data_IF_875868026811
#
_entry.id   IF_875868026811
#
_cell.length_a   1.000
_cell.length_b   1.000
_cell.length_c   1.000
_cell.angle_alpha   90.00
_cell.angle_beta   90.00
_cell.angle_gamma   90.00
#
_symmetry.space_group_name_H-M   'P 1'
#
loop_
_entity.id
_entity.type
_entity.pdbx_description
1 polymer ?
#
# COMPACT_ATOMS: atom_id res chain seq x y z
N UNK A 1 -32.94 -14.88 -63.22
CA UNK A 1 -33.46 -14.32 -62.37
C UNK A 1 -33.13 -14.89 -60.70
N UNK A 2 -31.54 -14.94 -60.12
CA UNK A 2 -31.29 -15.37 -58.98
C UNK A 2 -31.48 -15.11 -57.37
N UNK A 3 -32.43 -15.16 -56.93
CA UNK A 3 -33.01 -14.72 -55.56
C UNK A 3 -31.92 -14.77 -55.14
N UNK A 4 -30.94 -13.51 -54.23
CA UNK A 4 -30.27 -13.56 -53.23
C UNK A 4 -31.02 -13.50 -51.87
N UNK A 5 -31.48 -14.98 -51.22
CA UNK A 5 -31.39 -15.13 -49.28
C UNK A 5 -30.59 -14.25 -48.68
N UNK A 6 -30.99 -13.08 -48.24
CA UNK A 6 -30.32 -12.23 -46.99
C UNK A 6 -30.47 -12.46 -45.56
N UNK A 7 -29.75 -13.73 -45.21
CA UNK A 7 -29.99 -14.34 -44.04
C UNK A 7 -29.31 -13.55 -42.79
N UNK A 8 -30.59 -12.55 -42.07
CA UNK A 8 -30.21 -11.71 -40.83
C UNK A 8 -29.87 -12.55 -39.71
N UNK A 9 -28.50 -12.67 -40.02
CA UNK A 9 -27.94 -13.08 -38.23
C UNK A 9 -27.65 -12.47 -37.44
N UNK A 10 -28.99 -12.38 -36.18
CA UNK A 10 -29.10 -11.82 -34.94
C UNK A 10 -28.23 -11.69 -33.79
N UNK A 11 -27.19 -11.09 -34.09
CA UNK A 11 -25.61 -11.16 -33.39
C UNK A 11 -26.57 -11.01 -31.34
N UNK A 12 -27.18 -11.33 -30.72
CA UNK A 12 -27.03 -11.55 -28.86
C UNK A 12 -25.72 -10.73 -28.66
N UNK A 13 -25.83 -9.75 -28.28
CA UNK A 13 -24.73 -9.13 -27.09
C UNK A 13 -25.45 -9.23 -26.42
N UNK A 14 -24.82 -10.02 -25.39
CA UNK A 14 -25.09 -10.33 -23.87
C UNK A 14 -24.20 -9.08 -23.04
N UNK A 15 -25.22 -7.97 -22.96
CA UNK A 15 -24.93 -7.29 -21.93
C UNK A 15 -24.11 -7.51 -20.83
N UNK A 16 -22.85 -7.77 -20.33
CA UNK A 16 -22.15 -8.45 -18.71
C UNK A 16 -22.65 -6.72 -18.32
N UNK A 17 -23.49 -6.79 -17.66
CA UNK A 17 -23.98 -6.00 -16.36
C UNK A 17 -23.02 -6.66 -15.38
N UNK A 18 -22.00 -4.94 -15.19
CA UNK A 18 -21.18 -5.13 -13.95
C UNK A 18 -22.38 -5.09 -12.78
N UNK A 19 -22.05 -6.28 -12.06
CA UNK A 19 -22.59 -6.04 -11.01
C UNK A 19 -22.21 -5.03 -9.80
N UNK A 20 -23.50 -4.16 -9.40
CA UNK A 20 -23.53 -3.15 -8.46
C UNK A 20 -22.25 -3.63 -7.00
N UNK A 21 -21.68 -2.94 -6.50
CA UNK A 21 -21.27 -2.90 -5.20
C UNK A 21 -21.93 -3.16 -4.24
N UNK A 22 -21.95 -4.49 -3.55
CA UNK A 22 -22.64 -4.69 -2.51
C UNK A 22 -22.69 -3.62 -1.01
N UNK A 23 -24.06 -3.17 -0.55
CA UNK A 23 -23.81 -2.43 0.41
C UNK A 23 -23.60 -3.26 1.74
N UNK A 24 -22.67 -2.78 2.48
CA UNK A 24 -21.17 -3.20 3.65
C UNK A 24 -20.84 -2.06 4.12
N UNK A 25 -19.90 -2.69 4.83
CA UNK A 25 -18.81 -1.75 5.77
C UNK A 25 -17.42 -2.02 5.09
N UNK A 26 -16.93 -1.04 4.55
CA UNK A 26 -15.98 -1.02 3.71
C UNK A 26 -14.54 -0.34 4.19
N UNK A 27 -13.25 -0.64 3.94
CA UNK A 27 -12.23 0.44 3.87
C UNK A 27 -11.63 0.76 2.43
N UNK A 28 -11.52 2.36 2.43
CA UNK A 28 -12.01 2.33 1.12
C UNK A 28 -10.46 3.07 0.67
N UNK A 29 -9.82 2.68 -0.37
CA UNK A 29 -8.23 2.44 -0.39
C UNK A 29 -8.05 3.30 -1.91
N UNK A 30 -6.89 4.19 -1.54
CA UNK A 30 -6.79 4.94 -3.11
C UNK A 30 -5.79 3.50 -4.27
N UNK A 31 -5.68 3.77 -5.24
CA UNK A 31 -5.06 2.67 -6.40
C UNK A 31 -3.91 3.23 -6.23
N UNK A 32 -3.62 5.12 -6.23
CA UNK A 32 -2.33 5.60 -5.63
C UNK A 32 -1.23 5.14 -5.26
N UNK A 33 -1.46 4.35 -4.22
CA UNK A 33 -0.92 4.46 -2.92
C UNK A 33 -0.95 3.41 -1.94
N UNK A 34 -2.11 3.42 -1.64
CA UNK A 34 -2.71 2.24 -1.06
C UNK A 34 -3.24 2.21 0.22
N UNK A 35 -2.96 4.24 0.64
CA UNK A 35 -3.85 4.91 1.94
C UNK A 35 -5.34 4.92 2.03
N UNK A 36 -6.00 4.62 2.99
CA UNK A 36 -7.22 4.72 3.35
C UNK A 36 -7.89 6.24 3.17
N UNK A 37 -9.33 6.11 3.08
CA UNK A 37 -9.86 7.74 2.85
C UNK A 37 -9.96 7.50 4.78
N UNK A 38 -10.06 8.77 4.99
CA UNK A 38 -9.76 8.96 6.59
C UNK A 38 -10.30 10.29 7.21
N UNK A 39 -11.30 10.34 7.76
CA UNK A 39 -11.98 11.24 8.62
C UNK A 39 -10.85 11.99 9.97
N UNK A 40 -10.37 13.16 9.41
CA UNK A 40 -9.45 13.52 10.21
C UNK A 40 -9.60 13.52 11.64
N UNK A 41 -8.47 13.02 12.66
CA UNK A 41 -8.22 13.37 13.95
C UNK A 41 -9.60 12.12 14.38
N UNK A 42 -10.31 11.21 14.19
CA UNK A 42 -11.65 11.01 14.74
C UNK A 42 -12.73 12.20 14.94
N UNK A 43 -12.40 13.32 14.62
CA UNK A 43 -13.29 14.12 14.77
C UNK A 43 -14.84 13.57 14.20
N UNK A 44 -15.56 14.17 15.21
CA UNK A 44 -17.15 13.52 15.08
C UNK A 44 -18.08 15.04 14.46
N UNK A 45 -17.82 15.95 14.15
CA UNK A 45 -18.11 17.03 14.22
C UNK A 45 -18.40 17.59 12.63
N UNK A 46 -19.93 18.38 12.17
CA UNK A 46 -19.62 18.15 11.42
C UNK A 46 -18.43 19.58 10.74
N UNK A 47 -18.22 19.05 8.89
CA UNK A 47 -17.13 20.22 8.39
C UNK A 47 -15.99 19.34 9.09
N UNK A 48 -15.66 18.50 9.63
CA UNK A 48 -14.37 17.54 9.84
C UNK A 48 -13.99 16.84 8.41
N UNK A 49 -12.17 17.22 8.05
CA UNK A 49 -11.89 17.33 6.76
C UNK A 49 -11.77 15.53 6.72
N UNK A 50 -11.92 14.88 5.15
CA UNK A 50 -11.82 14.16 5.09
C UNK A 50 -10.63 14.02 3.84
N UNK A 51 -9.61 13.24 4.62
CA UNK A 51 -8.15 13.10 3.49
C UNK A 51 -7.96 11.47 3.27
N UNK A 52 -6.91 11.51 2.98
CA UNK A 52 -6.44 10.19 3.21
C UNK A 52 -5.13 9.90 3.98
N UNK A 53 -4.82 8.68 4.75
CA UNK A 53 -3.87 8.34 5.34
C UNK A 53 -3.33 6.94 5.26
N UNK A 54 -2.53 6.25 6.14
CA UNK A 54 -1.90 4.92 5.84
C UNK A 54 -2.97 4.03 6.02
N UNK A 55 -3.35 2.94 5.71
CA UNK A 55 -4.28 1.81 5.91
C UNK A 55 -4.19 1.18 7.34
N UNK A 56 -4.80 1.82 8.34
CA UNK A 56 -5.00 1.36 9.47
C UNK A 56 -5.89 0.49 10.24
N UNK A 57 -7.37 0.78 9.17
CA UNK A 57 -8.61 0.28 9.38
C UNK A 57 -9.18 0.36 10.97
N UNK A 58 -8.79 1.89 11.68
CA UNK A 58 -9.22 2.27 12.87
C UNK A 58 -11.05 2.68 12.13
N UNK A 59 -11.84 3.09 13.11
CA UNK A 59 -12.85 3.31 12.36
C UNK A 59 -13.51 4.73 12.17
N UNK A 60 -12.72 5.52 11.99
CA UNK A 60 -12.74 6.60 11.26
C UNK A 60 -12.10 6.49 10.11
N UNK A 61 -11.35 5.42 9.40
CA UNK A 61 -11.10 4.84 7.94
C UNK A 61 -12.46 3.38 7.39
N UNK A 62 -13.32 3.26 8.29
CA UNK A 62 -14.48 2.27 8.12
C UNK A 62 -15.63 3.14 7.47
N UNK A 63 -16.23 2.76 6.54
CA UNK A 63 -17.36 3.22 5.87
C UNK A 63 -18.79 2.45 5.66
N UNK A 64 -19.74 2.53 6.17
CA UNK A 64 -20.58 1.91 5.94
C UNK A 64 -21.24 2.51 4.44
N UNK A 65 -21.72 1.94 3.66
CA UNK A 65 -21.65 1.75 2.34
C UNK A 65 -22.79 1.02 1.69
N UNK A 66 -23.88 1.71 1.59
CA UNK A 66 -25.05 1.62 1.05
C UNK A 66 -25.96 2.35 -0.11
N UNK A 67 -26.15 0.89 -0.86
CA UNK A 67 -27.30 1.29 -2.29
C UNK A 67 -28.30 2.06 -1.72
N UNK A 68 -28.32 3.06 -2.24
CA UNK A 68 -29.84 4.00 -2.01
C UNK A 68 -31.08 3.28 -3.42
N UNK A 69 -30.70 2.68 -4.15
CA UNK A 69 -31.62 1.88 -4.61
C UNK A 69 -31.84 2.41 -6.40
N UNK A 70 -31.30 3.73 -6.71
CA UNK A 70 -31.30 4.42 -7.77
C UNK A 70 -30.19 4.45 -8.28
N UNK A 71 -28.83 3.12 -8.07
CA UNK A 71 -27.73 3.27 -8.59
C UNK A 71 -26.60 4.33 -7.98
N UNK A 72 -27.18 5.27 -6.64
CA UNK A 72 -26.14 6.09 -5.98
C UNK A 72 -26.08 5.54 -4.48
N UNK A 73 -25.40 5.78 -4.04
CA UNK A 73 -24.46 5.54 -2.76
C UNK A 73 -24.20 6.28 -1.69
N UNK A 74 -24.79 5.90 -0.39
CA UNK A 74 -23.76 7.19 0.61
C UNK A 74 -23.22 6.10 0.97
N UNK A 75 -22.23 7.24 1.55
CA UNK A 75 -20.87 6.76 2.26
C UNK A 75 -20.58 7.35 3.86
N UNK A 76 -20.66 6.65 4.52
CA UNK A 76 -20.87 7.10 6.03
C UNK A 76 -20.07 6.56 6.84
N UNK A 77 -19.17 7.40 7.66
CA UNK A 77 -18.19 6.85 8.33
C UNK A 77 -18.54 6.00 9.67
N UNK A 78 -17.72 5.12 9.93
CA UNK A 78 -18.35 4.42 11.09
C UNK A 78 -18.45 5.02 12.24
N UNK A 79 -17.35 6.02 12.58
CA UNK A 79 -17.18 6.29 14.19
C UNK A 79 -17.71 7.38 14.54
N UNK A 80 -18.48 8.13 13.30
CA UNK A 80 -19.48 8.93 13.24
C UNK A 80 -21.18 8.83 12.97
N UNK A 81 -21.52 8.38 12.29
CA UNK A 81 -22.65 8.11 11.16
C UNK A 81 -22.86 9.07 10.45
N UNK A 82 -21.47 9.99 10.38
CA UNK A 82 -21.55 10.97 9.38
C UNK A 82 -21.72 10.48 7.87
N UNK A 83 -22.32 11.53 6.35
CA UNK A 83 -21.84 10.89 4.97
C UNK A 83 -21.08 11.82 5.06
N UNK A 84 -20.24 11.51 4.13
CA UNK A 84 -19.18 11.98 2.59
C UNK A 84 -20.16 12.91 2.42
N UNK A 85 -19.63 14.18 2.20
CA UNK A 85 -20.79 15.66 1.99
C UNK A 85 -19.97 16.56 0.98
N UNK A 86 -20.03 16.85 -0.05
CA UNK A 86 -19.56 18.07 -1.01
C UNK A 86 -19.75 19.31 -0.19
N UNK A 87 -18.71 20.06 0.08
CA UNK A 87 -18.50 21.04 1.25
C UNK A 87 -19.25 22.15 0.70
N UNK A 88 -20.14 22.88 1.44
CA UNK A 88 -20.28 24.23 0.88
C UNK A 88 -21.41 24.56 -0.61
N UNK A 89 -21.67 22.68 -1.06
CA UNK A 89 -22.54 22.65 -2.51
C UNK A 89 -21.58 23.30 -2.99
N UNK A 90 -20.14 22.91 -3.49
CA UNK A 90 -18.89 23.60 -4.04
C UNK A 90 -19.33 22.54 -5.64
N UNK A 91 -19.43 22.93 -6.54
CA UNK A 91 -19.44 22.24 -7.99
C UNK A 91 -17.70 22.15 -8.71
N UNK A 92 -16.86 22.84 -7.96
CA UNK A 92 -16.18 23.42 -9.17
C UNK A 92 -14.59 22.01 -8.19
N UNK A 93 -13.55 22.37 -9.40
CA UNK A 93 -12.61 21.34 -9.29
C UNK A 93 -11.78 22.22 -7.90
N UNK A 94 -11.30 20.97 -7.02
CA UNK A 94 -10.77 21.41 -5.56
C UNK A 94 -11.73 22.12 -4.43
N UNK A 95 -13.10 21.33 -5.00
CA UNK A 95 -14.46 21.09 -3.96
C UNK A 95 -13.51 20.24 -2.67
N UNK A 96 -13.80 20.60 -1.59
CA UNK A 96 -13.42 19.67 -0.32
C UNK A 96 -14.67 18.84 0.11
N UNK A 97 -14.11 17.97 0.13
CA UNK A 97 -15.09 16.58 0.84
C UNK A 97 -14.39 17.11 2.24
N UNK A 98 -16.27 17.23 3.01
CA UNK A 98 -16.10 16.96 4.79
C UNK A 98 -16.93 15.51 5.08
N UNK A 99 -16.85 15.53 6.20
CA UNK A 99 -18.16 14.51 7.09
C UNK A 99 -19.30 15.68 7.11
N UNK A 100 -20.52 15.35 7.17
CA UNK A 100 -21.67 15.98 7.57
C UNK A 100 -22.73 15.21 7.97
N UNK A 101 -23.80 15.69 8.71
CA UNK A 101 -24.80 14.74 8.88
C UNK A 101 -26.05 14.54 7.67
N UNK A 102 -26.04 12.99 7.45
CA UNK A 102 -26.61 12.24 6.31
C UNK A 102 -28.11 13.23 6.42
N UNK A 103 -28.28 13.80 4.82
CA UNK A 103 -30.18 14.35 4.91
C UNK A 103 -30.18 13.24 3.82
N UNK A 104 -29.99 12.47 3.10
CA UNK A 104 -29.89 11.98 1.80
C UNK A 104 -30.24 13.48 0.47
N UNK A 105 -29.71 14.32 0.52
CA UNK A 105 -29.20 15.44 -0.29
C UNK A 105 -28.21 15.21 -1.37
N UNK A 106 -28.31 15.79 -2.65
CA UNK A 106 -27.84 14.99 -3.47
C UNK A 106 -25.96 15.61 -3.55
N UNK A 107 -25.61 16.90 -2.78
CA UNK A 107 -24.12 16.96 -2.02
C UNK A 107 -23.25 15.94 -1.18
N UNK A 108 -24.80 14.33 -0.83
CA UNK A 108 -24.10 13.62 -0.05
C UNK A 108 -24.43 12.36 -0.75
N UNK A 109 -24.36 12.12 -2.19
CA UNK A 109 -24.45 10.91 -3.45
C UNK A 109 -23.55 11.14 -3.47
N UNK A 110 -23.46 9.52 -4.22
CA UNK A 110 -22.12 9.27 -4.69
C UNK A 110 -22.70 8.37 -5.62
N UNK A 111 -21.84 8.31 -7.35
CA UNK A 111 -22.14 7.31 -8.28
C UNK A 111 -20.60 6.37 -8.01
N UNK A 112 -20.25 4.92 -7.76
CA UNK A 112 -19.46 4.45 -8.11
C UNK A 112 -19.38 3.52 -9.18
N UNK A 113 -18.55 4.83 -9.90
CA UNK A 113 -18.35 4.18 -11.61
C UNK A 113 -16.86 3.15 -11.60
N UNK A 114 -17.60 1.70 -12.41
CA UNK A 114 -16.35 0.33 -12.30
C UNK A 114 -15.04 0.77 -13.20
N UNK A 115 -14.11 0.60 -12.82
CA UNK A 115 -12.77 0.61 -13.87
C UNK A 115 -12.22 -0.39 -13.96
N UNK A 116 -12.58 -1.37 -12.94
CA UNK A 116 -11.95 -3.07 -13.49
C UNK A 116 -10.13 -3.24 -12.39
N UNK A 117 -10.15 -4.41 -11.83
CA UNK A 117 -9.55 -4.79 -11.63
C UNK A 117 -9.38 -4.40 -9.92
N UNK A 118 -11.56 -4.61 -9.65
CA UNK A 118 -11.34 -4.25 -8.41
C UNK A 118 -12.01 -2.62 -8.15
N UNK A 119 -11.11 -1.82 -9.07
CA UNK A 119 -11.40 0.15 -8.51
C UNK A 119 -12.38 0.47 -9.09
N UNK A 120 -12.93 1.57 -8.28
CA UNK A 120 -14.35 2.53 -8.71
C UNK A 120 -13.72 3.97 -9.20
N UNK A 121 -14.40 4.90 -9.75
CA UNK A 121 -14.39 6.36 -9.58
C UNK A 121 -15.69 6.92 -8.25
N UNK A 122 -15.13 7.67 -7.68
CA UNK A 122 -16.08 7.91 -6.42
C UNK A 122 -16.84 9.01 -6.68
N UNK A 123 -17.72 8.97 -7.85
CA UNK A 123 -18.05 10.50 -8.66
C UNK A 123 -19.45 10.92 -7.44
N UNK A 124 -19.28 12.18 -7.55
CA UNK A 124 -20.04 13.25 -6.70
C UNK A 124 -21.81 12.61 -7.81
N UNK A 125 -22.84 12.45 -7.08
CA UNK A 125 -24.38 12.78 -7.84
C UNK A 125 -24.23 14.35 -8.20
N UNK A 126 -24.44 15.17 -7.01
CA UNK A 126 -23.96 16.36 -7.45
C UNK A 126 -23.75 17.76 -8.18
N UNK A 127 -21.91 17.15 -8.32
CA UNK A 127 -21.27 17.88 -9.36
C UNK A 127 -21.11 17.57 -10.43
N UNK A 128 -21.08 15.55 -10.49
CA UNK A 128 -20.52 15.33 -10.97
C UNK A 128 -19.16 15.06 -11.51
N UNK A 129 -18.00 15.21 -10.36
CA UNK A 129 -16.79 15.24 -9.99
C UNK A 129 -16.53 14.29 -9.65
N UNK A 130 -15.05 13.65 -9.58
CA UNK A 130 -14.81 12.27 -8.74
C UNK A 130 -13.40 12.97 -7.35
N UNK A 131 -13.81 12.27 -6.67
CA UNK A 131 -12.72 12.49 -5.36
C UNK A 131 -11.58 11.80 -6.06
N UNK A 132 -10.57 12.85 -5.65
CA UNK A 132 -9.26 12.85 -5.97
C UNK A 132 -8.26 12.91 -4.77
N UNK A 133 -7.28 12.46 -5.39
CA UNK A 133 -6.05 12.35 -3.62
C UNK A 133 -5.41 13.61 -4.36
N UNK A 134 -5.89 14.54 -3.34
CA UNK A 134 -4.87 16.17 -3.96
C UNK A 134 -3.56 15.81 -3.74
N UNK A 135 -3.21 16.45 -5.59
CA UNK A 135 -1.64 17.00 -5.65
C UNK A 135 -1.14 15.65 -6.14
N UNK A 136 -1.62 14.51 -6.28
CA UNK A 136 -1.06 12.93 -6.45
C UNK A 136 -0.48 12.57 -5.32
N UNK A 137 -0.32 13.10 -4.32
CA UNK A 137 0.53 12.90 -3.07
C UNK A 137 0.41 11.45 -2.76
N UNK A 138 2.25 10.56 -2.68
CA UNK A 138 2.28 9.66 -2.12
C UNK A 138 2.43 9.50 -0.82
N UNK A 139 2.20 10.58 0.35
CA UNK A 139 2.40 10.79 1.39
C UNK A 139 0.72 10.47 2.49
N UNK A 140 0.82 9.97 3.33
CA UNK A 140 -0.39 10.40 4.15
C UNK A 140 -0.64 11.37 4.41
N UNK A 141 -2.11 11.99 4.90
CA UNK A 141 -2.43 13.60 5.05
C UNK A 141 -2.75 14.18 3.54
N UNK A 142 -3.12 13.68 2.63
CA UNK A 142 -3.33 14.29 1.61
C UNK A 142 -4.95 14.65 1.73
N UNK A 143 -5.26 15.56 1.65
CA UNK A 143 -6.91 15.94 1.03
C UNK A 143 -7.42 15.13 0.05
N UNK A 144 -8.62 14.65 0.13
CA UNK A 144 -9.31 14.09 -0.76
C UNK A 144 -10.61 15.16 -1.41
N UNK A 145 -10.15 16.04 -2.68
CA UNK A 145 -11.10 16.54 -3.08
C UNK A 145 -11.72 16.35 -3.93
N UNK A 146 -12.89 16.93 -4.47
CA UNK A 146 -13.28 16.94 -6.15
C UNK A 146 -12.18 17.26 -7.11
N UNK A 147 -12.36 16.79 -7.99
CA UNK A 147 -11.56 17.22 -9.45
C UNK A 147 -12.55 16.20 -10.80
N UNK A 148 -11.83 17.38 -12.00
CA UNK A 148 -13.09 16.66 -13.01
C UNK A 148 -12.42 15.27 -13.32
N UNK A 149 -13.32 14.05 -13.71
CA UNK A 149 -13.20 13.28 -14.03
C UNK A 149 -11.83 13.07 -15.08
N UNK A 150 -10.51 11.98 -14.70
CA UNK A 150 -8.99 12.23 -15.67
C UNK A 150 -8.33 10.87 -15.94
N UNK A 151 -9.10 10.26 -15.05
CA UNK A 151 -8.62 8.65 -14.95
C UNK A 151 -7.25 8.23 -14.51
N UNK A 152 -7.18 8.99 -13.55
CA UNK A 152 -5.57 8.68 -13.00
C UNK A 152 -6.05 7.87 -11.85
N UNK A 153 -4.64 7.22 -11.26
CA UNK A 153 -4.54 6.63 -10.03
C UNK A 153 -4.93 7.47 -8.73
N UNK A 154 -5.02 8.49 -9.25
CA UNK A 154 -5.42 8.93 -7.68
C UNK A 154 -6.98 9.32 -7.55
N UNK A 155 -7.88 9.36 -8.59
CA UNK A 155 -9.31 9.13 -8.49
C UNK A 155 -9.87 7.60 -8.64
N UNK A 156 -8.78 7.10 -8.69
CA UNK A 156 -9.56 5.60 -8.24
C UNK A 156 -9.24 4.42 -7.36
N UNK A 157 -10.36 4.06 -6.69
CA UNK A 157 -10.84 3.79 -5.37
C UNK A 157 -11.14 1.93 -5.29
N UNK A 158 -10.35 1.13 -4.61
CA UNK A 158 -10.67 -0.24 -3.82
C UNK A 158 -11.66 0.03 -2.71
N UNK A 159 -12.73 -0.53 -2.57
CA UNK A 159 -13.41 -0.92 -1.50
C UNK A 159 -13.14 -2.29 -1.06
N UNK A 160 -12.40 -2.57 -0.01
CA UNK A 160 -11.67 -3.85 0.69
C UNK A 160 -12.86 -3.78 1.91
N UNK A 161 -13.18 -4.88 2.12
CA UNK A 161 -14.21 -5.10 3.21
C UNK A 161 -13.26 -5.56 4.30
N UNK A 162 -13.87 -5.12 5.58
CA UNK A 162 -13.62 -5.52 6.54
C UNK A 162 -13.54 -6.77 7.46
N UNK A 163 -12.61 -7.52 7.43
CA UNK A 163 -12.52 -8.92 7.65
C UNK A 163 -12.45 -9.16 8.91
N UNK A 164 -12.29 -10.59 9.19
CA UNK A 164 -11.95 -11.20 10.97
C UNK A 164 -10.93 -11.54 11.25
N UNK A 165 -10.50 -11.26 12.39
CA UNK A 165 -9.37 -12.29 13.13
C UNK A 165 -8.96 -13.93 12.29
N UNK A 166 -9.90 -14.32 12.68
CA UNK A 166 -9.78 -15.76 11.80
C UNK A 166 -9.26 -16.01 10.80
N UNK A 167 -9.36 -15.26 9.59
CA UNK A 167 -8.63 -15.33 8.55
C UNK A 167 -7.22 -15.27 8.62
N UNK A 168 -6.71 -14.29 9.72
CA UNK A 168 -5.34 -14.61 9.54
C UNK A 168 -4.54 -16.30 10.43
N UNK A 169 -4.10 -17.20 9.84
CA UNK A 169 -3.30 -18.02 10.17
C UNK A 169 -2.25 -18.54 8.97
N UNK A 170 -1.17 -18.85 9.26
CA UNK A 170 0.09 -18.91 9.10
C UNK A 170 -0.55 -19.71 7.79
N UNK A 171 -0.07 -19.15 6.61
CA UNK A 171 0.01 -19.84 5.43
C UNK A 171 -1.14 -19.07 4.57
N UNK A 172 -2.01 -18.22 5.28
CA UNK A 172 -3.34 -18.09 4.51
C UNK A 172 -3.02 -16.74 3.19
N UNK A 173 -3.99 -16.44 2.03
CA UNK A 173 -3.78 -15.78 1.01
C UNK A 173 -5.08 -14.85 1.61
N UNK A 174 -4.67 -13.02 1.85
CA UNK A 174 -5.64 -12.49 1.81
C UNK A 174 -5.92 -11.63 0.23
N UNK A 175 -7.37 -11.55 -0.03
CA UNK A 175 -7.76 -10.79 -0.49
C UNK A 175 -8.77 -10.17 -0.59
N UNK A 176 -8.63 -8.80 -1.58
CA UNK A 176 -9.55 -7.73 -0.92
C UNK A 176 -10.53 -7.68 0.35
N UNK A 177 -9.08 -7.67 1.43
CA UNK A 177 -9.65 -7.21 2.38
C UNK A 177 -8.98 -6.90 3.74
N UNK A 178 -9.60 -6.01 4.25
CA UNK A 178 -8.52 -6.13 5.86
C UNK A 178 -8.93 -6.94 6.70
N UNK A 179 -7.47 -7.95 7.32
CA UNK A 179 -7.80 -8.10 8.22
C UNK A 179 -6.71 -7.31 10.27
N UNK A 180 -7.42 -7.77 11.03
CA UNK A 180 -6.91 -7.28 12.49
C UNK A 180 -6.41 -8.38 12.96
N UNK A 181 -5.33 -8.91 12.90
CA UNK A 181 -4.97 -10.54 13.80
C UNK A 181 -5.24 -10.26 14.92
N UNK A 182 -5.40 -9.29 15.69
CA UNK A 182 -5.36 -9.32 17.00
C UNK A 182 -4.12 -9.69 18.37
N UNK A 183 -3.34 -9.29 17.31
CA UNK A 183 -2.00 -9.52 18.15
C UNK A 183 -1.09 -11.12 17.85
N UNK A 184 -2.11 -11.61 17.79
CA UNK A 184 -1.74 -13.20 17.26
C UNK A 184 -0.20 -13.83 16.80
N UNK A 185 0.32 -14.33 17.46
CA UNK A 185 1.35 -14.72 16.89
C UNK A 185 1.46 -16.26 15.86
N UNK A 186 1.98 -16.37 14.60
CA UNK A 186 1.70 -17.25 13.49
C UNK A 186 3.24 -17.62 13.39
N UNK A 187 3.38 -18.58 12.30
CA UNK A 187 4.42 -18.87 10.88
C UNK A 187 4.58 -20.42 10.96
N UNK A 188 5.33 -20.54 10.42
CA UNK A 188 5.25 -21.87 9.15
C UNK A 188 6.66 -22.22 9.90
N UNK A 189 7.49 -22.73 9.01
CA UNK A 189 8.93 -22.64 9.70
C UNK A 189 10.26 -21.88 9.05
N UNK A 190 11.58 -21.91 10.20
CA UNK A 190 12.23 -20.94 9.73
C UNK A 190 14.04 -22.35 9.27
N UNK A 191 14.41 -22.67 8.48
CA UNK A 191 15.50 -23.62 7.72
C UNK A 191 16.29 -23.48 7.34
N UNK A 192 16.66 -21.97 7.74
CA UNK A 192 17.73 -20.99 7.16
C UNK A 192 17.83 -20.41 5.81
N UNK A 193 18.28 -20.12 4.25
CA UNK A 193 18.55 -19.44 3.74
C UNK A 193 17.93 -20.25 2.41
N UNK A 194 16.98 -21.34 2.67
CA UNK A 194 16.48 -21.90 1.18
C UNK A 194 14.91 -20.84 0.75
N UNK A 195 15.34 -20.70 -0.46
CA UNK A 195 14.35 -19.75 -1.25
C UNK A 195 13.07 -20.68 -1.82
N UNK A 196 12.72 -21.58 -1.32
CA UNK A 196 11.70 -22.55 -1.72
C UNK A 196 10.73 -22.48 -0.25
N UNK A 197 10.79 -21.58 0.46
CA UNK A 197 9.97 -21.16 1.66
C UNK A 197 8.43 -20.68 1.30
N UNK A 198 7.56 -21.28 2.06
CA UNK A 198 6.46 -20.32 1.71
C UNK A 198 6.34 -19.38 2.30
N UNK A 199 5.39 -17.81 1.85
CA UNK A 199 5.18 -16.69 3.15
C UNK A 199 4.17 -16.83 3.89
N UNK A 200 4.39 -16.54 4.98
CA UNK A 200 3.62 -16.79 6.40
C UNK A 200 2.29 -16.10 5.81
N UNK A 201 2.28 -15.29 5.35
CA UNK A 201 0.59 -14.79 4.32
C UNK A 201 1.13 -13.99 3.42
N UNK A 202 0.43 -14.22 2.25
CA UNK A 202 0.07 -13.77 1.06
C UNK A 202 -1.02 -12.49 1.29
N UNK A 203 -0.71 -11.24 0.35
CA UNK A 203 -1.87 -10.21 0.11
C UNK A 203 -1.92 -10.02 -1.17
N UNK A 204 -3.46 -10.12 -1.48
CA UNK A 204 -3.81 -9.42 -2.46
C UNK A 204 -4.81 -8.40 -2.76
N UNK A 205 -4.25 -6.86 -3.01
CA UNK A 205 -4.90 -5.91 -2.75
C UNK A 205 -5.54 -6.07 -1.35
N UNK A 206 -4.75 -6.30 -0.14
CA UNK A 206 -5.31 -6.49 1.12
C UNK A 206 -4.19 -5.66 1.93
N UNK A 207 -4.77 -5.77 3.29
CA UNK A 207 -4.57 -5.32 4.71
C UNK A 207 -4.19 -6.40 5.57
N UNK A 208 -3.24 -6.68 6.39
CA UNK A 208 -2.85 -7.21 7.70
C UNK A 208 -2.32 -5.92 8.37
N UNK A 209 -2.80 -6.09 9.66
CA UNK A 209 -2.41 -5.44 10.90
C UNK A 209 -2.54 -6.50 12.42
N UNK A 210 -1.82 -5.61 13.10
CA UNK A 210 -1.08 -6.05 14.61
C UNK A 210 -0.82 -8.13 14.30
N UNK A 211 -0.55 -8.30 13.84
CA UNK A 211 0.19 -9.58 13.80
C UNK A 211 1.97 -9.73 14.45
N UNK A 212 2.06 -11.07 14.86
CA UNK A 212 3.53 -11.60 15.03
C UNK A 212 4.43 -13.01 14.55
N UNK A 213 5.20 -12.06 13.64
CA UNK A 213 6.04 -13.62 13.07
C UNK A 213 6.36 -14.25 14.10
N UNK A 214 6.39 -15.53 14.25
CA UNK A 214 7.49 -16.44 15.53
C UNK A 214 9.01 -16.15 14.94
N UNK A 215 9.58 -15.92 15.87
CA UNK A 215 11.33 -16.34 15.66
C UNK A 215 11.16 -17.62 14.72
N UNK A 216 11.20 -18.92 15.41
CA UNK A 216 11.46 -19.97 14.47
C UNK A 216 10.40 -20.73 13.50
N UNK A 217 9.93 -19.36 12.84
CA UNK A 217 8.44 -19.28 11.74
C UNK A 217 8.39 -18.45 10.68
N UNK A 218 9.13 -17.54 10.96
CA UNK A 218 9.45 -16.61 9.94
C UNK A 218 9.42 -16.77 8.36
N UNK A 219 9.65 -17.82 7.56
CA UNK A 219 10.10 -18.35 6.38
C UNK A 219 10.01 -17.52 5.70
N UNK A 220 9.77 -17.32 4.64
CA UNK A 220 9.78 -16.12 3.61
C UNK A 220 8.85 -14.93 3.92
N UNK A 221 8.48 -14.70 5.03
CA UNK A 221 7.52 -13.29 5.63
C UNK A 221 6.66 -13.10 5.45
N UNK A 222 6.20 -11.81 4.90
CA UNK A 222 4.67 -11.60 4.38
C UNK A 222 4.95 -10.81 2.65
N UNK A 223 4.30 -11.84 1.55
CA UNK A 223 4.23 -11.01 -0.28
C UNK A 223 3.05 -10.47 -0.13
N UNK A 224 3.58 -9.21 -0.55
CA UNK A 224 2.76 -8.45 -1.37
C UNK A 224 2.72 -9.11 -2.70
N UNK A 225 1.31 -10.05 -3.08
CA UNK A 225 1.57 -10.38 -4.71
C UNK A 225 0.87 -9.76 -5.50
N UNK A 226 0.07 -9.21 -5.45
CA UNK A 226 -1.59 -8.57 -5.77
C UNK A 226 -1.43 -6.90 -5.78
N UNK A 227 -1.93 -5.74 -6.67
CA UNK A 227 -2.57 -5.03 -6.09
C UNK A 227 -2.24 -3.99 -4.95
N UNK A 228 -2.37 -3.19 -4.41
CA UNK A 228 -1.78 -2.37 -3.02
C UNK A 228 -2.01 -3.32 -1.64
N UNK A 229 -0.76 -3.38 -0.99
CA UNK A 229 -1.41 -3.95 0.24
C UNK A 229 -0.39 -2.98 1.43
N UNK A 230 -1.10 -3.83 2.67
CA UNK A 230 -0.63 -2.28 3.83
C UNK A 230 -0.45 -3.94 4.96
N UNK A 231 1.08 -3.89 5.37
CA UNK A 231 1.65 -4.46 6.47
C UNK A 231 1.61 -3.93 7.47
N UNK A 232 0.69 -3.55 8.75
CA UNK A 232 0.64 -2.35 10.05
C UNK A 232 0.56 -3.17 11.04
N UNK A 233 1.78 -2.54 11.88
CA UNK A 233 1.86 -3.34 13.11
C UNK A 233 2.33 -3.96 13.49
N UNK A 234 2.96 -4.98 12.07
CA UNK A 234 3.62 -5.81 12.20
C UNK A 234 4.90 -6.45 12.93
N UNK A 235 4.99 -7.72 14.05
CA UNK A 235 6.87 -8.01 14.21
C UNK A 235 7.07 -9.25 13.42
N UNK A 236 8.28 -8.81 13.06
CA UNK A 236 9.14 -10.01 13.06
C UNK A 236 9.97 -10.60 14.25
N UNK A 237 9.63 -11.29 15.22
CA UNK A 237 10.49 -11.84 16.32
C UNK A 237 11.75 -12.19 16.06
N UNK A 238 11.98 -13.03 14.71
CA UNK A 238 13.40 -13.07 13.88
C UNK A 238 13.32 -13.23 12.63
N UNK A 239 14.14 -12.46 11.77
CA UNK A 239 13.60 -12.68 10.22
C UNK A 239 14.38 -13.94 10.00
N UNK A 240 13.71 -14.72 9.00
CA UNK A 240 14.48 -16.32 8.48
C UNK A 240 15.05 -15.48 7.36
N UNK A 241 14.39 -15.65 5.90
CA UNK A 241 14.84 -15.17 5.08
C UNK A 241 15.05 -13.46 4.77
N UNK A 242 13.41 -13.07 4.62
CA UNK A 242 12.98 -12.00 4.67
C UNK A 242 11.59 -11.75 4.99
N UNK A 243 11.98 -10.33 5.75
CA UNK A 243 10.56 -10.07 6.66
C UNK A 243 9.26 -9.65 5.60
N UNK A 244 9.59 -8.82 4.41
CA UNK A 244 8.22 -8.71 3.37
C UNK A 244 8.75 -8.29 1.80
N UNK A 245 8.10 -9.19 1.25
CA UNK A 245 9.01 -9.45 -0.51
C UNK A 245 7.39 -8.53 -1.17
N UNK A 246 7.84 -7.48 -1.84
CA UNK A 246 6.76 -6.59 -2.79
C UNK A 246 7.16 -7.63 -4.41
N UNK A 247 5.81 -8.01 -4.48
CA UNK A 247 5.38 -8.62 -5.56
C UNK A 247 4.28 -8.36 -6.58
N UNK A 248 4.33 -7.51 -5.92
CA UNK A 248 3.20 -6.51 -6.91
C UNK A 248 3.49 -5.95 -8.32
N UNK A 249 3.43 -6.22 -9.47
CA UNK A 249 3.79 -5.36 -10.65
C UNK A 249 2.74 -4.27 -10.97
N UNK A 250 3.00 -2.98 -10.75
CA UNK A 250 2.03 -1.83 -10.63
C UNK A 250 1.48 -1.31 -9.21
N UNK A 251 1.93 -2.20 -8.21
CA UNK A 251 0.98 -2.00 -6.90
C UNK A 251 2.13 -1.38 -6.22
N UNK A 252 1.80 -1.50 -4.76
CA UNK A 252 2.13 -0.42 -3.83
C UNK A 252 2.44 -1.18 -2.58
N UNK A 253 3.38 -1.97 -2.09
CA UNK A 253 3.58 -2.14 -0.48
C UNK A 253 4.07 -0.89 0.04
N UNK A 254 2.97 -1.34 1.41
CA UNK A 254 3.02 -0.42 2.39
C UNK A 254 3.34 -1.23 4.00
N UNK A 255 5.02 -0.40 4.49
CA UNK A 255 5.42 -1.40 5.84
C UNK A 255 4.42 0.36 6.90
N UNK A 256 3.70 0.00 7.43
CA UNK A 256 3.43 1.16 8.78
C UNK A 256 3.46 0.82 10.36
N UNK A 257 4.14 1.50 11.10
CA UNK A 257 4.39 1.03 12.35
C UNK A 257 5.47 -0.31 12.86
N UNK A 258 5.13 -1.03 12.93
CA UNK A 258 5.49 -2.48 13.08
C UNK A 258 6.88 -2.90 13.97
N UNK A 259 8.03 -3.85 13.68
CA UNK A 259 9.24 -3.88 14.00
C UNK A 259 9.75 -5.10 13.79
N UNK A 260 11.21 -4.80 13.01
CA UNK A 260 11.89 -6.10 12.55
C UNK A 260 12.77 -6.59 13.60
N UNK A 261 13.74 -7.55 14.17
CA UNK A 261 14.73 -8.05 14.81
C UNK A 261 14.90 -9.17 13.75
N UNK A 262 16.68 -8.93 13.85
CA UNK A 262 17.57 -9.88 13.35
C UNK A 262 18.30 -10.26 13.94
N UNK A 263 19.19 -11.04 13.82
CA UNK A 263 20.63 -11.24 14.38
C UNK A 263 21.61 -12.24 14.16
N UNK A 264 22.87 -11.85 13.59
CA UNK A 264 24.09 -13.32 13.28
C UNK A 264 23.82 -14.38 13.64
N UNK A 265 23.47 -14.77 14.66
CA UNK A 265 22.94 -16.07 14.98
C UNK A 265 22.08 -16.75 15.06
N UNK A 266 20.91 -15.84 14.58
CA UNK A 266 19.47 -16.11 14.99
C UNK A 266 18.95 -17.54 13.26
N UNK A 267 17.60 -17.27 13.43
CA UNK A 267 17.31 -18.73 12.31
C UNK A 267 17.40 -18.73 11.01
N UNK A 268 17.87 -17.23 10.81
CA UNK A 268 17.95 -16.93 9.47
C UNK A 268 19.24 -17.44 8.57
N UNK A 269 20.02 -17.62 9.86
CA UNK A 269 21.60 -17.30 9.19
C UNK A 269 22.02 -16.23 9.20
N UNK A 270 23.04 -15.76 8.30
CA UNK A 270 23.70 -14.41 7.90
C UNK A 270 22.07 -13.50 7.75
N UNK A 271 22.24 -12.15 7.88
CA UNK A 271 20.95 -10.94 7.82
C UNK A 271 21.51 -10.32 6.59
N UNK A 272 20.51 -10.40 5.73
CA UNK A 272 20.56 -9.79 3.94
C UNK A 272 19.46 -8.77 4.42
N UNK A 273 18.42 -8.57 4.05
CA UNK A 273 17.80 -8.34 3.52
C UNK A 273 16.26 -8.02 4.60
N UNK A 274 15.94 -6.93 4.95
CA UNK A 274 14.67 -6.46 5.72
C UNK A 274 13.32 -6.91 4.53
N UNK A 275 13.79 -5.83 3.68
CA UNK A 275 12.74 -5.46 2.46
C UNK A 275 12.91 -5.73 1.21
N UNK A 276 12.22 -7.20 0.50
CA UNK A 276 12.66 -6.99 -0.69
C UNK A 276 11.55 -6.90 -2.04
N UNK A 277 12.20 -6.43 -2.97
CA UNK A 277 11.19 -5.69 -3.99
C UNK A 277 11.70 -6.72 -5.08
N UNK A 278 10.67 -7.15 -6.13
CA UNK A 278 10.91 -7.94 -7.17
C UNK A 278 10.28 -7.17 -8.43
N UNK A 279 9.10 -6.66 -7.51
CA UNK A 279 7.79 -6.49 -9.10
C UNK A 279 8.60 -4.94 -9.51
N UNK A 280 7.66 -4.87 -10.64
CA UNK A 280 8.12 -3.89 -11.31
C UNK A 280 7.15 -2.66 -11.31
N UNK A 281 7.37 -1.53 -11.78
CA UNK A 281 6.30 -0.07 -12.23
C UNK A 281 5.82 -0.06 -10.81
N UNK A 282 6.90 -0.33 -9.53
CA UNK A 282 5.82 -0.86 -8.34
C UNK A 282 6.25 -0.35 -7.11
N UNK A 283 6.16 0.47 -6.07
CA UNK A 283 6.41 1.30 -4.87
C UNK A 283 5.97 0.32 -3.46
N UNK A 284 7.44 0.67 -2.89
CA UNK A 284 7.83 -0.19 -1.25
C UNK A 284 7.23 1.27 -0.47
N UNK A 285 6.59 1.35 0.40
CA UNK A 285 6.39 2.68 1.30
C UNK A 285 6.75 1.87 2.71
N UNK A 286 7.83 2.86 3.20
CA UNK A 286 7.79 2.08 4.88
C UNK A 286 8.10 3.37 5.30
N UNK A 287 7.27 3.21 6.74
CA UNK A 287 7.20 4.76 7.65
C UNK A 287 6.42 4.22 8.64
N UNK A 288 5.32 5.38 9.28
CA UNK A 288 5.13 5.51 10.46
C UNK A 288 5.45 5.12 11.62
N UNK A 289 6.62 5.01 12.15
CA UNK A 289 7.63 4.27 13.27
C UNK A 289 8.37 3.65 12.88
N UNK A 290 7.84 2.68 11.78
CA UNK A 290 8.88 1.43 11.64
C UNK A 290 10.17 1.20 12.24
N UNK A 291 10.17 -0.14 13.35
CA UNK A 291 11.72 0.52 13.92
C UNK A 291 12.10 -1.17 13.64
N UNK A 292 13.67 -1.31 13.32
CA UNK A 292 14.51 -2.41 12.91
C UNK A 292 15.73 -2.19 14.53
N UNK A 293 15.40 -3.60 14.68
CA UNK A 293 16.34 -3.63 15.83
C UNK A 293 17.22 -4.62 15.76
N UNK A 294 18.44 -5.19 16.65
CA UNK A 294 19.48 -5.48 16.26
C UNK A 294 20.28 -5.85 15.38
N UNK A 295 20.65 -6.65 14.18
CA UNK A 295 21.67 -7.22 13.10
C UNK A 295 21.09 -6.93 11.52
N UNK A 296 21.26 -6.52 10.89
CA UNK A 296 20.49 -6.94 9.49
C UNK A 296 21.98 -5.97 8.18
N UNK A 297 21.36 -6.88 6.87
CA UNK A 297 22.33 -6.67 6.03
C UNK A 297 21.75 -5.05 5.48
N UNK A 298 20.34 -5.18 5.04
CA UNK A 298 19.68 -3.73 4.59
C UNK A 298 18.56 -3.45 4.91
N UNK A 299 18.08 -2.19 4.83
CA UNK A 299 16.43 -2.05 5.05
C UNK A 299 15.77 -2.24 4.37
N UNK A 300 15.99 -1.91 2.63
CA UNK A 300 15.39 -2.13 1.46
C UNK A 300 16.40 -2.36 -0.02
N UNK A 301 15.84 -4.09 -0.72
CA UNK A 301 16.89 -3.84 -1.49
C UNK A 301 15.57 -4.28 -3.01
N UNK A 302 15.96 -3.14 -4.12
CA UNK A 302 15.26 -3.51 -5.54
C UNK A 302 16.23 -4.61 -5.94
N UNK A 303 15.38 -5.70 -6.49
CA UNK A 303 16.01 -6.94 -6.97
C UNK A 303 17.53 -6.82 -8.14
N UNK A 304 18.46 -6.80 -7.40
CA UNK A 304 19.65 -6.62 -8.54
C UNK A 304 20.30 -7.50 -9.42
N UNK A 305 19.23 -9.01 -9.44
CA UNK A 305 19.84 -10.25 -9.99
C UNK A 305 19.07 -10.84 -10.48
N UNK A 306 17.27 -10.71 -10.15
CA UNK A 306 16.28 -11.58 -10.90
C UNK A 306 16.14 -12.04 -11.86
N UNK A 307 15.58 -12.80 -12.09
CA UNK A 307 14.61 -12.87 -13.41
C UNK A 307 14.19 -12.29 -14.32
N UNK A 308 14.51 -12.05 -15.88
CA UNK A 308 13.52 -11.14 -16.11
C UNK A 308 13.33 -9.59 -15.49
N UNK A 309 14.77 -9.11 -15.03
CA UNK A 309 14.87 -7.85 -14.18
C UNK A 309 14.86 -6.70 -15.02
N UNK A 310 14.26 -5.60 -14.32
CA UNK A 310 14.30 -4.54 -15.03
C UNK A 310 13.49 -3.17 -13.90
N UNK A 311 12.72 -2.37 -14.38
CA UNK A 311 12.27 -1.53 -13.27
C UNK A 311 11.25 -0.38 -13.87
N UNK A 312 11.03 0.67 -13.31
CA UNK A 312 11.44 1.34 -11.74
C UNK A 312 10.70 0.17 -10.71
N UNK A 313 11.65 -0.12 -9.75
CA UNK A 313 10.82 0.25 -8.31
C UNK A 313 11.80 0.99 -7.43
N UNK A 314 10.66 1.44 -6.79
CA UNK A 314 10.54 2.74 -5.89
C UNK A 314 10.75 2.31 -4.57
N UNK A 315 10.81 3.07 -3.74
CA UNK A 315 10.76 3.15 -2.63
C UNK A 315 10.84 4.75 -2.03
N UNK A 316 9.51 4.83 -0.91
CA UNK A 316 9.80 6.01 0.25
C UNK A 316 9.65 5.60 1.43
N UNK A 317 11.01 6.16 2.19
CA UNK A 317 11.13 5.86 3.75
C UNK A 317 10.84 7.20 4.45
N UNK A 318 9.58 7.21 4.98
CA UNK A 318 9.70 8.21 6.21
C UNK A 318 9.23 8.10 7.32
N UNK A 319 9.60 8.39 8.12
CA UNK A 319 9.57 8.11 9.99
C UNK A 319 9.86 6.67 9.94
N UNK A 320 11.39 6.59 10.36
CA UNK A 320 11.86 5.43 10.23
C UNK A 320 13.14 5.20 11.36
N UNK A 321 13.07 4.54 12.43
CA UNK A 321 13.81 4.24 13.20
C UNK A 321 14.71 2.76 13.01
N UNK A 322 16.37 2.94 13.45
CA UNK A 322 16.90 1.90 13.20
C UNK A 322 17.93 1.85 14.26
N UNK A 323 17.19 1.35 14.88
CA UNK A 323 18.10 0.42 16.67
C UNK A 323 18.73 -0.42 16.42
N UNK A 324 19.62 -0.43 15.20
CA UNK A 324 20.44 -1.90 14.73
C UNK A 324 21.31 -1.50 14.57
N UNK A 325 22.58 -2.84 14.12
CA UNK A 325 23.56 -2.51 13.33
C UNK A 325 23.32 -2.51 12.29
N UNK A 326 23.06 -1.97 10.69
CA UNK A 326 23.04 -1.93 9.59
C UNK A 326 23.97 -2.19 8.54
N UNK A 327 23.84 -2.83 7.38
CA UNK A 327 24.94 -2.74 6.31
C UNK A 327 24.67 -1.45 5.40
N UNK A 328 23.37 -1.35 5.33
CA UNK A 328 23.31 -0.01 4.08
C UNK A 328 21.48 0.22 4.35
N UNK A 329 21.12 1.12 3.62
CA UNK A 329 19.29 1.38 3.58
C UNK A 329 18.68 0.99 3.14
N UNK A 330 19.00 1.51 1.76
CA UNK A 330 18.22 1.50 0.52
C UNK A 330 19.12 1.42 -0.65
N UNK A 331 19.49 0.10 -1.57
CA UNK A 331 19.81 0.14 -2.69
C UNK A 331 18.96 -0.11 -3.98
N UNK A 332 19.04 0.78 -4.71
CA UNK A 332 18.42 1.00 -5.93
C UNK A 332 19.44 0.79 -7.27
N UNK A 333 18.72 0.42 -7.90
CA UNK A 333 19.20 0.10 -9.54
C UNK A 333 19.15 1.02 -10.26
N UNK A 334 19.99 2.28 -10.77
CA UNK A 334 20.42 3.69 -10.93
C UNK A 334 19.87 3.22 -13.26
N UNK A 335 20.45 2.08 -13.24
CA UNK A 335 20.16 1.90 -14.72
C UNK A 335 18.47 1.47 -15.09
N UNK A 336 18.08 0.92 -14.38
CA UNK A 336 16.37 0.62 -14.20
C UNK A 336 15.78 1.47 -14.04
N UNK A 337 15.95 3.11 -13.17
CA UNK A 337 14.99 4.30 -13.45
C UNK A 337 14.39 4.11 -11.93
N UNK A 338 15.22 3.30 -10.69
CA UNK A 338 14.77 3.00 -9.76
C UNK A 338 14.98 4.26 -8.64
N UNK A 339 14.24 4.72 -7.97
CA UNK A 339 14.33 5.73 -6.84
C UNK A 339 13.95 5.77 -5.41
N UNK A 340 14.64 6.00 -4.75
CA UNK A 340 14.72 6.49 -2.99
C UNK A 340 14.54 7.48 -2.65
N UNK A 341 13.08 7.72 -1.71
CA UNK A 341 12.69 8.98 -1.59
C UNK A 341 13.05 8.63 -0.09
N UNK A 342 13.94 9.24 1.11
CA UNK A 342 14.16 8.90 2.48
C UNK A 342 14.25 10.31 3.21
N UNK A 343 12.80 10.36 4.47
CA UNK A 343 13.06 11.56 5.42
C UNK A 343 12.80 10.90 6.54
N UNK A 344 13.08 11.86 6.77
CA UNK A 344 13.47 11.39 8.86
C UNK A 344 13.31 9.95 8.96
N UNK A 345 14.94 9.82 8.65
CA UNK A 345 15.42 8.74 9.43
C UNK A 345 16.31 8.74 10.73
N UNK A 346 16.20 7.63 11.39
CA UNK A 346 16.95 8.10 12.43
C UNK A 346 17.46 6.75 12.71
N UNK A 347 18.73 6.73 13.00
CA UNK A 347 19.98 5.59 13.21
C UNK A 347 20.58 5.59 14.17
N UNK A 348 20.38 4.46 15.00
CA UNK A 348 21.43 4.32 16.24
C UNK A 348 23.06 4.29 15.85
N UNK A 349 23.90 5.22 16.59
CA UNK A 349 24.89 5.93 16.63
C UNK A 349 25.60 6.00 15.14
N UNK A 350 24.41 7.14 14.12
CA UNK A 350 24.64 7.48 12.73
C UNK A 350 25.79 8.26 12.76
N UNK A 351 26.90 8.81 11.77
CA UNK A 351 27.75 9.33 11.52
C UNK A 351 27.62 9.16 9.82
N UNK A 352 27.67 10.19 9.03
CA UNK A 352 27.64 9.99 7.72
C UNK A 352 28.48 8.97 6.96
N UNK A 353 28.00 8.33 5.64
CA UNK A 353 28.54 6.75 5.58
C UNK A 353 28.81 6.08 6.60
N UNK A 354 28.00 5.67 7.48
CA UNK A 354 28.50 5.07 8.81
C UNK A 354 26.72 4.62 9.21
N UNK A 355 26.07 3.75 8.91
CA UNK A 355 26.15 3.02 7.68
C UNK A 355 25.26 4.03 6.39
N UNK A 356 26.46 3.54 5.14
CA UNK A 356 25.58 4.10 4.18
C UNK A 356 24.13 3.95 3.85
N UNK A 357 23.41 5.48 3.17
CA UNK A 357 21.79 5.44 3.29
C UNK A 357 21.38 4.95 2.10
N UNK A 358 21.61 5.65 0.90
CA UNK A 358 21.59 5.31 -0.41
C UNK A 358 22.41 4.77 -1.20
N UNK A 359 22.64 3.48 -1.99
CA UNK A 359 23.24 3.39 -2.79
C UNK A 359 23.04 2.89 -3.87
N UNK A 360 23.87 3.21 -4.81
CA UNK A 360 23.35 2.66 -5.90
C UNK A 360 24.05 1.27 -6.51
N UNK A 361 23.45 0.92 -7.51
CA UNK A 361 23.84 -0.18 -8.02
C UNK A 361 23.61 -0.36 -9.52
N UNK A 362 24.42 -1.66 -10.77
CA UNK A 362 24.03 -1.60 -11.62
C UNK A 362 22.95 -3.11 -11.48
N UNK A 363 21.35 -2.90 -12.08
CA UNK A 363 20.64 -3.70 -11.74
C UNK A 363 21.18 -4.87 -13.54
N UNK A 364 20.97 -5.88 -12.80
CA UNK A 364 21.46 -7.13 -14.26
C UNK A 364 20.57 -8.21 -14.29
N UNK A 365 20.75 -8.68 -15.44
CA UNK A 365 19.96 -10.65 -15.38
C UNK A 365 19.92 -11.04 -14.91
N UNK A 366 19.10 -12.48 -14.01
CA UNK A 366 19.74 -13.48 -13.41
C UNK A 366 21.20 -14.63 -14.17
N UNK A 367 22.09 -14.63 -13.28
CA UNK A 367 23.02 -15.81 -14.47
C UNK A 367 24.46 -14.48 -14.46
N UNK A 368 23.83 -12.93 -14.15
CA UNK A 368 25.25 -12.22 -14.17
C UNK A 368 25.30 -11.35 -12.20
N UNK A 369 26.40 -10.74 -12.22
CA UNK A 369 26.78 -10.32 -10.82
C UNK A 369 26.40 -8.66 -10.72
N UNK A 370 25.42 -8.43 -10.22
CA UNK A 370 24.88 -6.99 -9.71
C UNK A 370 26.55 -6.36 -9.35
N UNK A 371 26.83 -4.66 -9.72
CA UNK A 371 28.08 -3.98 -9.43
C UNK A 371 27.35 -2.70 -8.59
N UNK A 372 28.32 -2.75 -7.53
CA UNK A 372 27.79 -1.86 -6.59
C UNK A 372 28.52 -0.50 -6.94
N UNK A 373 27.59 0.74 -7.15
CA UNK A 373 28.82 1.81 -7.03
C UNK A 373 29.16 2.87 -6.08
N UNK A 374 28.62 2.56 -5.15
CA UNK A 374 28.60 3.34 -3.77
C UNK A 374 27.17 4.14 -3.33
N UNK A 375 27.60 4.82 -2.07
CA UNK A 375 26.78 5.66 -1.72
C UNK A 375 26.38 6.97 -2.07
N UNK A 376 24.84 7.28 -2.73
CA UNK A 376 24.79 8.81 -3.04
C UNK A 376 23.76 9.46 -2.66
N UNK A 377 23.50 11.03 -2.74
CA UNK A 377 22.75 11.92 -2.41
C UNK A 377 22.53 12.77 -3.30
N UNK A 378 21.17 13.54 -3.28
CA UNK A 378 20.49 14.22 -4.02
C UNK A 378 20.74 13.47 -5.57
N UNK A 379 20.98 12.57 -6.08
CA UNK A 379 21.10 11.43 -7.18
C UNK A 379 19.68 11.72 -7.11
N UNK A 380 19.60 11.28 -8.71
CA UNK A 380 18.41 10.66 -9.66
C UNK A 380 17.42 9.76 -9.10
N UNK A 381 17.93 8.95 -8.62
CA UNK A 381 17.51 7.58 -7.95
C UNK A 381 17.95 7.76 -6.38
N UNK A 382 19.15 8.44 -5.58
CA UNK A 382 18.82 8.72 -3.95
C UNK A 382 18.48 10.03 -3.91
N UNK A 383 17.02 10.18 -3.83
CA UNK A 383 16.23 11.70 -3.37
C UNK A 383 16.51 11.41 -1.62
N UNK A 384 17.79 11.84 -1.32
CA UNK A 384 17.72 12.12 0.09
C UNK A 384 18.72 13.07 0.29
N UNK A 385 18.92 13.98 1.14
CA UNK A 385 19.61 14.83 2.05
C UNK A 385 20.28 14.21 3.22
N UNK A 386 21.45 14.74 3.54
CA UNK A 386 22.09 14.39 5.21
C UNK A 386 20.86 15.23 6.37
N UNK A 387 20.46 16.30 5.96
CA UNK A 387 19.58 16.46 6.82
C UNK A 387 17.79 16.21 6.57
N UNK A 388 18.02 14.39 6.29
CA UNK A 388 17.15 13.79 6.04
C UNK A 388 17.05 12.23 7.29
N UNK A 389 18.45 12.66 7.65
CA UNK A 389 18.99 11.49 8.29
C UNK A 389 19.65 12.03 9.60
N UNK A 390 19.28 11.61 10.83
CA UNK A 390 20.24 11.47 12.17
C UNK A 390 20.34 10.48 12.59
N UNK A 391 21.02 10.90 14.01
CA UNK A 391 21.14 9.65 15.03
C UNK A 391 19.29 9.64 15.98
N UNK A 392 19.73 8.68 15.93
CA UNK A 392 18.21 8.47 16.78
C UNK A 392 18.58 8.36 18.55
#
# INVERSE_FOLDING_TARGET
MRKFLCSLILILFSASSIAALSSGRYIIVSKLNGNALDVANFDTANGANVMTWYTLGNNNQQFDVQDLGDGSYSIRAVHSGKSLDVYEWNTGDGAEVRQWDYTGADNQRWWLDYYGAGNYAITSKFSGKSIDVWGMSMFPGADARLYSYWGGAGQLWSFIRVGSASECYAGATLTNTFVDCGGKTIGLSCSGDDESQGAVLSLDNSTVKNVKLSSSGGADGIHCTAGNCTIADVTWNDICEDAATNKSEGGTMTIVGGSAYNSNSGYGGKPDKIFQHNSKNSTTIIGGGFTATGTHGKLWRSCGNCSNNGGPRNVIINDVNINATIGSIAGVNSNYGDIAIIRNLRIKNYSSGKPPVCEEYQGVQKGSSSTKYGEAWNSASCNVSTSDVSSL
#
